data_IF_839786205692
#
_entry.id   IF_839786205692
#
_cell.length_a   1.000
_cell.length_b   1.000
_cell.length_c   1.000
_cell.angle_alpha   90.00
_cell.angle_beta   90.00
_cell.angle_gamma   90.00
#
_symmetry.space_group_name_H-M   'P 1'
#
loop_
_entity.id
_entity.type
_entity.pdbx_description
1 polymer ?
#
# COMPACT_ATOMS: atom_id res chain seq x y z
N UNK A 1 -25.71 29.65 49.27
CA UNK A 1 -24.30 28.85 48.83
C UNK A 1 -23.55 29.66 47.53
N UNK A 2 -22.70 30.10 47.45
CA UNK A 2 -21.73 30.05 46.48
C UNK A 2 -21.25 28.81 45.82
N UNK A 3 -21.51 28.53 44.57
CA UNK A 3 -20.36 27.10 44.16
C UNK A 3 -18.98 27.84 43.91
N UNK A 4 -17.74 27.35 44.26
CA UNK A 4 -16.47 28.10 43.71
C UNK A 4 -16.06 27.86 42.73
N UNK A 5 -15.61 28.80 42.17
CA UNK A 5 -15.17 28.87 40.42
C UNK A 5 -13.49 28.70 40.46
N UNK A 6 -14.20 27.08 39.49
CA UNK A 6 -12.69 26.15 39.27
C UNK A 6 -12.48 27.44 38.08
N UNK A 7 -11.11 27.82 38.47
CA UNK A 7 -10.62 27.94 36.54
C UNK A 7 -10.67 27.02 36.03
N UNK A 8 -11.55 26.64 34.72
CA UNK A 8 -11.69 25.75 33.79
C UNK A 8 -10.04 26.09 32.76
N UNK A 9 -9.22 24.87 33.28
CA UNK A 9 -7.79 24.93 33.39
C UNK A 9 -7.95 24.67 31.77
N UNK A 10 -7.30 25.63 30.80
CA UNK A 10 -7.76 25.76 29.61
C UNK A 10 -6.52 24.94 28.58
N UNK A 11 -5.99 23.81 29.29
CA UNK A 11 -5.27 23.33 29.15
C UNK A 11 -5.79 21.66 28.60
N UNK A 12 -5.90 21.30 26.84
CA UNK A 12 -6.00 20.11 26.83
C UNK A 12 -5.90 19.07 27.88
N UNK A 13 -6.90 18.05 28.30
CA UNK A 13 -6.38 16.91 28.77
C UNK A 13 -5.49 15.86 27.85
N UNK A 14 -4.62 15.12 28.34
CA UNK A 14 -3.79 14.14 27.35
C UNK A 14 -5.19 13.54 26.32
N UNK A 15 -6.30 13.39 26.83
CA UNK A 15 -7.15 12.83 26.16
C UNK A 15 -7.89 13.14 24.94
N UNK A 16 -7.84 14.70 25.25
CA UNK A 16 -8.43 16.10 24.22
C UNK A 16 -7.31 15.85 23.22
N UNK A 17 -6.35 15.84 23.04
CA UNK A 17 -5.29 15.54 22.55
C UNK A 17 -5.14 14.64 21.92
N UNK A 18 -5.54 13.39 22.17
CA UNK A 18 -5.63 12.05 21.47
C UNK A 18 -6.83 11.75 20.77
N UNK A 19 -7.80 12.22 21.38
CA UNK A 19 -9.16 12.50 20.55
C UNK A 19 -8.84 13.67 19.11
N UNK A 20 -8.11 14.86 19.36
CA UNK A 20 -7.40 15.78 18.37
C UNK A 20 -6.54 15.00 17.32
N UNK A 21 -5.84 14.30 17.75
CA UNK A 21 -5.01 13.53 17.16
C UNK A 21 -5.93 12.45 16.51
N UNK A 22 -7.05 11.97 16.33
CA UNK A 22 -7.77 10.82 15.86
C UNK A 22 -8.42 11.56 14.73
N UNK A 23 -9.17 12.77 15.37
CA UNK A 23 -9.53 13.59 14.00
C UNK A 23 -9.20 14.12 12.97
N UNK A 24 -8.01 14.42 13.22
CA UNK A 24 -6.41 15.14 12.26
C UNK A 24 -6.55 14.07 11.27
N UNK A 25 -6.54 12.68 11.50
CA UNK A 25 -6.62 11.83 10.31
C UNK A 25 -7.71 12.20 9.39
N UNK A 26 -7.95 13.01 8.77
CA UNK A 26 -8.92 13.31 7.68
C UNK A 26 -8.82 12.70 6.56
N UNK A 27 -9.59 11.04 6.73
CA UNK A 27 -9.91 10.38 5.36
C UNK A 27 -10.00 11.16 4.34
N UNK A 28 -8.94 11.24 3.36
CA UNK A 28 -9.14 11.20 2.03
C UNK A 28 -9.88 11.29 1.31
N UNK A 29 -11.08 11.43 1.38
CA UNK A 29 -12.01 10.69 0.33
C UNK A 29 -11.88 10.85 -1.15
N UNK A 30 -11.69 9.91 -2.08
CA UNK A 30 -10.44 9.47 -3.50
C UNK A 30 -9.74 8.55 -3.49
N UNK A 31 -9.08 8.08 -2.22
CA UNK A 31 -8.46 7.02 -2.14
C UNK A 31 -8.57 5.80 -1.99
N UNK A 32 -10.11 5.93 -1.78
CA UNK A 32 -10.72 4.33 -1.31
C UNK A 32 -11.37 4.07 -2.82
N UNK A 33 -10.58 2.93 -3.88
CA UNK A 33 -11.40 2.02 -4.84
C UNK A 33 -12.44 1.79 -4.10
N UNK A 34 -13.14 2.40 -4.21
CA UNK A 34 -14.85 1.86 -4.54
C UNK A 34 -14.70 1.00 -3.18
N UNK A 35 -15.75 0.85 -1.65
CA UNK A 35 -16.25 0.23 -1.41
C UNK A 35 -16.99 1.01 -0.27
N UNK A 36 -18.40 0.87 -1.39
CA UNK A 36 -19.56 1.37 -1.15
C UNK A 36 -20.66 0.45 -1.75
N UNK A 37 -21.49 -0.20 -0.68
CA UNK A 37 -22.21 -1.10 -1.01
C UNK A 37 -21.58 -2.84 -1.85
N UNK A 38 -21.06 -3.67 -0.91
CA UNK A 38 -21.52 -5.06 -0.82
C UNK A 38 -23.24 -5.40 -0.43
N UNK A 39 -23.78 -5.44 -1.19
CA UNK A 39 -25.32 -5.77 -1.43
C UNK A 39 -25.37 -6.54 -2.38
N UNK A 40 -24.83 -7.73 -2.40
CA UNK A 40 -25.31 -9.09 -3.57
C UNK A 40 -24.27 -8.98 -4.36
N UNK A 41 -23.56 -10.35 -4.00
CA UNK A 41 -22.11 -10.62 -4.27
C UNK A 41 -22.54 -11.89 -5.03
N UNK A 42 -23.35 -11.38 -6.18
CA UNK A 42 -23.06 -12.21 -7.88
C UNK A 42 -21.49 -12.81 -7.87
N UNK A 43 -21.15 -14.10 -8.08
CA UNK A 43 -20.08 -14.60 -8.41
C UNK A 43 -19.49 -14.28 -9.58
N UNK A 44 -18.98 -13.11 -9.94
CA UNK A 44 -19.06 -13.05 -11.41
C UNK A 44 -17.16 -13.22 -11.40
N UNK A 45 -16.28 -14.54 -12.13
CA UNK A 45 -15.27 -14.52 -12.01
C UNK A 45 -14.09 -12.99 -12.12
N UNK A 46 -13.81 -12.78 -11.26
CA UNK A 46 -12.05 -12.12 -11.34
C UNK A 46 -11.30 -12.55 -12.59
N UNK A 47 -11.37 -11.70 -13.40
CA UNK A 47 -10.06 -11.55 -14.47
C UNK A 47 -9.21 -11.14 -14.19
N UNK A 48 -8.23 -11.64 -13.55
CA UNK A 48 -6.88 -10.95 -13.22
C UNK A 48 -6.29 -10.70 -14.70
N UNK A 49 -5.53 -9.30 -14.69
CA UNK A 49 -4.39 -9.10 -15.38
C UNK A 49 -3.09 -10.66 -15.37
N UNK A 50 -2.72 -10.79 -17.11
CA UNK A 50 -1.73 -11.68 -16.76
C UNK A 50 -0.33 -11.09 -16.88
N UNK A 51 0.24 -11.05 -16.18
CA UNK A 51 1.42 -10.19 -15.92
C UNK A 51 3.07 -10.96 -16.16
N UNK A 52 3.94 -10.67 -16.63
CA UNK A 52 5.48 -11.59 -16.84
C UNK A 52 6.02 -10.38 -16.48
N UNK A 53 7.52 -10.60 -15.11
CA UNK A 53 8.05 -9.83 -14.50
C UNK A 53 9.12 -10.03 -15.23
N UNK A 54 10.04 -8.80 -15.33
CA UNK A 54 11.17 -8.91 -16.62
C UNK A 54 12.23 -7.87 -14.89
N UNK A 55 13.56 -8.38 -14.23
CA UNK A 55 14.56 -7.62 -14.11
C UNK A 55 15.66 -7.62 -14.65
N UNK A 56 16.83 -6.41 -14.70
CA UNK A 56 17.86 -6.79 -15.24
C UNK A 56 18.90 -7.07 -14.11
N UNK A 57 19.76 -7.62 -14.00
CA UNK A 57 20.95 -8.07 -13.20
C UNK A 57 22.24 -7.41 -13.10
N UNK A 58 22.51 -5.94 -12.42
CA UNK A 58 23.75 -5.63 -13.06
C UNK A 58 24.85 -6.00 -11.83
N UNK A 59 24.52 -6.24 -10.64
CA UNK A 59 25.30 -6.80 -9.63
C UNK A 59 25.22 -7.33 -8.93
N UNK A 60 25.77 -8.04 -7.89
CA UNK A 60 25.48 -8.80 -6.71
C UNK A 60 24.97 -10.40 -6.69
N UNK A 61 24.53 -10.81 -5.59
CA UNK A 61 24.70 -12.33 -6.35
C UNK A 61 22.97 -12.81 -6.94
N UNK A 62 23.11 -14.18 -7.33
CA UNK A 62 22.43 -15.01 -8.15
C UNK A 62 20.99 -14.94 -7.22
N UNK A 63 21.16 -14.98 -5.58
CA UNK A 63 20.14 -15.10 -4.84
C UNK A 63 19.40 -13.72 -4.44
N UNK A 64 20.38 -12.83 -4.44
CA UNK A 64 19.49 -11.36 -4.38
C UNK A 64 18.48 -11.16 -5.62
N UNK A 65 18.69 -11.43 -6.74
CA UNK A 65 17.86 -10.75 -7.78
C UNK A 65 16.60 -12.08 -7.73
N UNK A 66 17.06 -13.26 -7.11
CA UNK A 66 15.66 -13.98 -6.95
C UNK A 66 14.93 -13.35 -6.01
N UNK A 67 15.84 -13.25 -4.63
CA UNK A 67 14.83 -12.63 -3.54
C UNK A 67 13.83 -11.76 -4.04
N UNK A 68 14.26 -10.83 -5.10
CA UNK A 68 14.15 -9.39 -5.60
C UNK A 68 12.95 -9.42 -6.45
N UNK A 69 12.93 -10.24 -7.13
CA UNK A 69 11.85 -10.68 -8.18
C UNK A 69 10.44 -11.60 -7.60
N UNK A 70 11.08 -12.20 -6.29
CA UNK A 70 9.99 -12.92 -5.30
C UNK A 70 9.15 -12.10 -4.72
N UNK A 71 9.57 -11.00 -4.11
CA UNK A 71 9.00 -9.72 -3.54
C UNK A 71 8.31 -9.09 -4.46
N UNK A 72 8.82 -8.97 -5.68
CA UNK A 72 8.20 -7.91 -6.67
C UNK A 72 7.01 -9.00 -7.09
N UNK A 73 7.08 -10.25 -7.09
CA UNK A 73 5.61 -11.32 -7.66
C UNK A 73 4.79 -11.02 -6.33
N UNK A 74 4.69 -11.08 -5.51
CA UNK A 74 4.07 -10.74 -3.89
C UNK A 74 3.33 -9.50 -4.54
N UNK A 75 4.24 -8.38 -4.39
CA UNK A 75 3.33 -6.86 -4.91
C UNK A 75 2.66 -6.87 -6.22
N UNK A 76 2.67 -7.31 -6.81
CA UNK A 76 1.83 -7.77 -8.33
C UNK A 76 0.70 -8.31 -8.00
N UNK A 77 0.50 -9.73 -7.01
CA UNK A 77 -0.16 -10.58 -6.50
C UNK A 77 -1.17 -10.24 -5.82
N UNK A 78 -0.67 -8.83 -4.83
CA UNK A 78 -1.45 -8.37 -4.09
C UNK A 78 -2.11 -7.40 -5.23
N UNK A 79 -1.44 -6.81 -5.88
CA UNK A 79 -1.75 -5.74 -6.42
C UNK A 79 -3.50 -6.35 -7.41
N UNK A 80 -3.12 -7.32 -7.84
CA UNK A 80 -4.46 -8.46 -8.53
C UNK A 80 -4.07 -8.74 -9.65
N UNK A 81 -2.75 -8.69 -10.03
CA UNK A 81 -2.14 -9.91 -11.16
C UNK A 81 -1.93 -11.07 -11.40
N UNK A 82 -2.16 -11.94 -12.26
CA UNK A 82 -1.47 -13.30 -12.45
C UNK A 82 -0.03 -13.19 -12.92
N UNK A 83 0.43 -13.52 -11.99
CA UNK A 83 2.04 -13.44 -12.50
C UNK A 83 2.38 -14.60 -13.26
N UNK A 84 2.78 -15.35 -14.60
CA UNK A 84 3.14 -16.48 -15.59
C UNK A 84 4.22 -16.34 -15.59
N UNK A 85 5.19 -15.92 -15.15
CA UNK A 85 6.82 -15.93 -15.72
C UNK A 85 7.56 -14.63 -15.15
N UNK A 86 8.76 -14.80 -14.27
CA UNK A 86 9.70 -14.35 -14.21
C UNK A 86 10.89 -14.03 -14.89
N UNK A 87 11.24 -13.25 -15.52
CA UNK A 87 12.86 -13.28 -16.63
C UNK A 87 13.94 -12.18 -15.81
N UNK A 88 15.28 -12.53 -15.90
CA UNK A 88 15.77 -12.00 -15.64
C UNK A 88 17.08 -11.93 -16.64
N UNK A 89 17.77 -10.55 -17.15
CA UNK A 89 18.44 -10.02 -18.09
C UNK A 89 19.93 -9.55 -17.26
N UNK A 90 20.83 -10.43 -17.44
CA UNK A 90 22.13 -10.07 -16.73
C UNK A 90 22.93 -8.88 -17.90
N UNK A 91 23.14 -7.94 -17.55
CA UNK A 91 23.44 -6.45 -17.99
C UNK A 91 24.37 -6.01 -17.43
N UNK A 92 25.57 -5.05 -17.66
CA UNK A 92 26.11 -3.92 -17.14
C UNK A 92 25.84 -3.01 -16.30
N UNK A 93 24.36 -2.61 -17.85
CA UNK A 93 23.49 -1.07 -17.11
C UNK A 93 22.46 -1.58 -18.03
N UNK A 94 20.97 -0.99 -17.53
CA UNK A 94 19.77 -0.98 -18.14
C UNK A 94 20.01 -0.10 -19.22
N UNK A 95 18.80 -0.62 -20.56
CA UNK A 95 19.37 0.51 -21.67
C UNK A 95 17.87 1.44 -21.51
N UNK A 96 18.36 2.64 -22.00
CA UNK A 96 17.73 3.41 -21.63
C UNK A 96 16.15 3.72 -22.89
N UNK A 97 16.52 3.13 -23.62
CA UNK A 97 15.49 3.26 -24.61
C UNK A 97 14.04 2.30 -24.07
N UNK A 98 14.88 0.87 -23.56
CA UNK A 98 13.78 -0.02 -23.12
C UNK A 98 13.81 -0.50 -21.83
N UNK A 99 14.07 0.12 -20.57
CA UNK A 99 13.58 -0.24 -19.75
C UNK A 99 13.54 1.22 -18.44
#
# INVERSE_FOLDING_TARGET
MTYPDFPLNDRPSAGELALEDRSALRRVAGLSTELTDISEVEYRQLRLERVVLVGVWTEGSAADVRASLAELAALAETAGSEVLEGLVQRRDKPDASTY
#
